data_IF_280221040881
#
_entry.id   IF_280221040881
#
_cell.length_a   1.000
_cell.length_b   1.000
_cell.length_c   1.000
_cell.angle_alpha   90.00
_cell.angle_beta   90.00
_cell.angle_gamma   90.00
#
_symmetry.space_group_name_H-M   'P 1'
#
loop_
_entity.id
_entity.type
_entity.pdbx_description
1 polymer ?
#
# COMPACT_ATOMS: atom_id res chain seq x y z
N UNK A 1 -4.68 60.39 45.18
CA UNK A 1 -3.54 61.30 44.62
C UNK A 1 -3.39 60.28 43.06
N UNK A 2 -4.11 60.45 42.10
CA UNK A 2 -4.47 60.00 40.88
C UNK A 2 -3.11 61.18 39.75
N UNK A 3 -2.15 60.61 39.04
CA UNK A 3 -1.20 61.15 38.05
C UNK A 3 0.18 60.23 37.62
N UNK A 4 0.37 59.69 36.89
CA UNK A 4 0.05 60.77 35.11
C UNK A 4 0.26 59.33 34.65
N UNK A 5 -1.16 59.52 33.60
CA UNK A 5 -0.76 58.79 32.01
C UNK A 5 0.17 59.16 31.54
N UNK A 6 0.97 58.64 30.80
CA UNK A 6 1.01 58.13 29.09
C UNK A 6 1.25 59.43 28.36
N UNK A 7 2.09 59.19 27.56
CA UNK A 7 2.29 59.68 25.78
C UNK A 7 3.51 60.34 25.86
N UNK A 8 4.40 60.12 25.84
CA UNK A 8 5.31 61.12 24.26
C UNK A 8 6.78 60.33 24.32
N UNK A 9 6.55 59.05 23.44
CA UNK A 9 5.98 58.54 21.91
C UNK A 9 7.87 59.21 21.32
N UNK A 10 8.54 58.07 20.59
CA UNK A 10 9.42 58.18 19.78
C UNK A 10 10.95 59.12 19.87
N UNK A 11 11.95 58.46 19.36
CA UNK A 11 12.73 58.79 18.64
C UNK A 11 13.85 58.81 19.44
N UNK A 12 14.92 58.40 20.08
CA UNK A 12 16.52 58.77 20.13
C UNK A 12 16.71 57.04 19.47
N UNK A 13 16.71 56.98 18.13
CA UNK A 13 17.83 55.68 17.19
C UNK A 13 19.43 55.91 17.77
N UNK A 14 19.69 55.01 17.77
CA UNK A 14 21.14 54.90 17.20
C UNK A 14 22.09 54.92 19.00
N UNK A 15 23.29 54.34 19.46
CA UNK A 15 23.95 53.61 18.86
C UNK A 15 24.27 52.03 19.56
N UNK A 16 24.62 51.20 18.61
CA UNK A 16 24.48 50.24 19.10
C UNK A 16 26.42 49.99 20.03
N UNK A 17 26.08 48.81 21.26
CA UNK A 17 26.85 47.61 21.03
C UNK A 17 26.09 46.25 21.38
N UNK A 18 27.07 45.33 20.97
CA UNK A 18 26.99 43.68 20.87
C UNK A 18 27.00 43.43 21.81
N UNK A 19 26.27 42.30 22.66
CA UNK A 19 26.88 41.15 23.25
C UNK A 19 26.01 40.09 23.26
N UNK A 20 26.31 38.72 22.92
CA UNK A 20 25.35 37.73 22.35
C UNK A 20 24.58 37.15 23.80
N UNK A 21 22.71 37.01 23.16
CA UNK A 21 22.11 36.32 23.71
C UNK A 21 22.21 34.52 24.38
N UNK A 22 23.08 34.66 24.76
CA UNK A 22 23.17 32.94 25.55
C UNK A 22 21.95 32.51 25.77
N UNK A 23 20.46 31.42 24.56
CA UNK A 23 19.25 31.04 25.14
C UNK A 23 20.38 29.52 25.48
N UNK A 24 20.29 29.10 26.73
CA UNK A 24 20.26 27.96 27.44
C UNK A 24 18.64 26.74 26.84
N UNK A 25 18.76 26.63 25.97
CA UNK A 25 18.04 25.02 26.03
C UNK A 25 18.04 24.19 26.87
N UNK A 26 17.02 23.94 27.51
CA UNK A 26 17.00 22.78 29.23
C UNK A 26 16.46 21.97 27.93
N UNK A 27 17.54 20.52 28.28
CA UNK A 27 17.24 18.88 27.68
C UNK A 27 16.54 18.80 28.32
N UNK A 28 14.89 19.00 27.40
CA UNK A 28 13.83 18.00 27.39
C UNK A 28 14.06 16.48 27.00
N UNK A 29 13.92 16.01 28.48
CA UNK A 29 14.19 14.22 28.56
C UNK A 29 12.56 13.79 28.57
N UNK A 30 12.36 13.93 27.37
CA UNK A 30 10.42 13.00 27.27
C UNK A 30 11.41 11.70 26.53
N UNK A 31 11.64 10.67 27.44
CA UNK A 31 11.74 9.47 27.16
C UNK A 31 10.96 9.16 26.12
N UNK A 32 11.78 8.23 24.90
CA UNK A 32 10.84 7.71 23.37
C UNK A 32 10.04 6.86 24.08
N UNK A 33 9.06 6.85 23.99
CA UNK A 33 7.29 6.08 23.09
C UNK A 33 7.40 5.67 21.92
N UNK A 34 6.80 4.61 21.61
CA UNK A 34 6.85 4.44 20.14
C UNK A 34 5.50 5.63 19.58
N UNK A 35 5.16 6.72 20.04
CA UNK A 35 4.11 7.47 19.55
C UNK A 35 4.99 8.64 18.68
N UNK A 36 4.91 7.82 17.62
CA UNK A 36 5.69 8.82 16.15
C UNK A 36 7.19 9.07 16.14
N UNK A 37 8.06 8.41 15.32
CA UNK A 37 9.36 8.49 15.13
C UNK A 37 9.54 10.35 14.35
N UNK A 38 10.68 10.44 14.44
CA UNK A 38 10.30 11.84 13.65
C UNK A 38 11.67 11.81 12.48
N UNK A 39 11.73 13.02 11.77
CA UNK A 39 13.31 13.39 11.11
C UNK A 39 14.43 13.48 12.11
N UNK A 40 13.70 14.22 13.10
CA UNK A 40 14.44 14.87 14.34
C UNK A 40 15.09 13.92 15.21
N UNK A 41 14.67 12.83 15.09
CA UNK A 41 15.01 11.76 15.42
C UNK A 41 16.30 11.18 14.86
N UNK A 42 16.21 11.23 13.23
CA UNK A 42 17.05 10.84 13.13
C UNK A 42 18.28 11.37 12.88
N UNK A 43 17.86 12.33 12.93
CA UNK A 43 19.04 13.98 13.45
C UNK A 43 19.83 13.55 14.72
N UNK A 44 18.93 13.05 15.98
CA UNK A 44 19.58 12.47 16.91
C UNK A 44 20.60 11.63 16.95
N UNK A 45 19.79 10.33 16.25
CA UNK A 45 21.22 9.20 16.28
C UNK A 45 22.21 9.21 15.09
N UNK A 46 22.26 10.01 14.37
CA UNK A 46 22.98 11.00 13.19
C UNK A 46 24.22 11.62 14.38
N UNK A 47 23.99 12.30 15.24
CA UNK A 47 24.38 13.18 16.31
C UNK A 47 25.16 12.00 17.40
N UNK A 48 24.33 11.06 17.41
CA UNK A 48 25.09 10.14 18.54
C UNK A 48 26.01 9.71 17.97
N UNK A 49 25.50 8.64 16.32
CA UNK A 49 26.68 8.12 15.88
C UNK A 49 28.42 8.64 15.44
N UNK A 50 28.02 10.29 15.87
CA UNK A 50 29.34 11.16 15.12
C UNK A 50 30.14 11.45 16.51
N UNK A 51 29.17 10.88 18.02
CA UNK A 51 29.72 11.24 19.07
C UNK A 51 29.81 13.31 19.47
N UNK A 52 28.61 13.50 18.81
CA UNK A 52 28.05 15.19 19.09
C UNK A 52 26.99 15.20 20.05
N UNK A 53 26.63 13.97 20.51
CA UNK A 53 25.77 13.92 21.95
C UNK A 53 26.09 12.42 22.59
N UNK A 54 25.62 12.14 23.94
CA UNK A 54 25.87 10.96 24.36
C UNK A 54 24.58 9.88 23.69
N UNK A 55 25.58 8.85 23.52
CA UNK A 55 24.60 7.38 23.21
C UNK A 55 23.30 7.31 24.21
N UNK A 56 22.36 6.97 23.34
CA UNK A 56 20.97 6.17 23.95
C UNK A 56 21.02 5.25 23.00
N UNK A 57 20.70 3.82 23.70
CA UNK A 57 19.80 2.57 23.03
C UNK A 57 19.09 2.57 22.42
N UNK A 58 18.13 3.81 23.22
CA UNK A 58 16.90 4.03 22.28
C UNK A 58 16.48 4.19 20.98
N UNK A 59 17.91 4.86 20.38
CA UNK A 59 17.68 4.64 18.97
C UNK A 59 18.96 3.49 18.49
N UNK A 60 19.12 2.48 18.71
CA UNK A 60 19.23 1.61 17.96
C UNK A 60 18.39 0.73 17.67
N UNK A 61 18.13 0.99 16.40
CA UNK A 61 16.77 0.80 15.31
C UNK A 61 17.24 -1.42 14.95
N UNK A 62 18.33 -1.52 14.52
CA UNK A 62 18.97 -2.65 14.22
C UNK A 62 18.89 -3.80 15.48
N UNK A 63 19.04 -3.09 16.74
CA UNK A 63 18.94 -3.89 17.78
C UNK A 63 20.98 -4.47 18.27
N UNK A 64 21.84 -3.68 17.65
CA UNK A 64 23.34 -4.12 17.58
C UNK A 64 23.94 -3.74 18.75
N UNK A 65 23.91 -2.92 19.81
CA UNK A 65 23.97 -2.83 21.03
C UNK A 65 24.64 -1.28 20.26
N UNK A 66 24.73 -0.55 19.41
CA UNK A 66 25.11 0.31 19.08
C UNK A 66 24.39 1.22 18.31
N UNK A 67 24.58 2.97 18.29
CA UNK A 67 23.52 3.77 17.86
C UNK A 67 24.61 4.38 16.35
N UNK A 68 24.19 4.01 15.53
CA UNK A 68 25.00 4.53 14.06
C UNK A 68 24.36 5.17 12.69
N UNK A 69 24.61 5.41 12.09
CA UNK A 69 24.09 6.13 10.86
C UNK A 69 23.22 5.25 10.04
N UNK A 70 23.24 3.81 10.24
CA UNK A 70 22.19 2.67 10.12
C UNK A 70 20.91 2.99 10.69
N UNK A 71 20.67 3.38 12.11
CA UNK A 71 19.98 3.28 12.51
C UNK A 71 19.14 4.98 12.10
N UNK A 72 19.46 5.65 11.93
CA UNK A 72 19.32 7.06 11.72
C UNK A 72 18.65 6.30 10.23
N UNK A 73 18.82 6.02 9.39
CA UNK A 73 18.27 5.64 8.08
C UNK A 73 17.34 4.93 8.28
N UNK A 74 17.07 4.14 9.46
CA UNK A 74 16.31 2.93 9.74
C UNK A 74 14.99 4.31 10.13
N UNK A 75 15.49 5.08 11.30
CA UNK A 75 14.14 6.60 11.49
C UNK A 75 13.79 6.79 9.99
N UNK A 76 14.71 7.05 9.33
CA UNK A 76 13.96 8.62 8.14
C UNK A 76 13.04 7.22 7.06
N UNK A 77 13.26 6.00 7.31
CA UNK A 77 12.86 4.73 6.23
C UNK A 77 11.08 4.54 7.36
N UNK A 78 11.46 4.74 8.33
CA UNK A 78 10.06 4.31 9.40
C UNK A 78 8.93 5.77 9.21
N UNK A 79 9.91 7.05 9.27
CA UNK A 79 9.35 8.41 9.27
C UNK A 79 8.73 8.49 8.06
N UNK A 80 9.30 8.18 6.74
CA UNK A 80 8.52 8.33 5.58
C UNK A 80 7.33 6.92 5.45
N UNK A 81 7.62 5.81 5.92
CA UNK A 81 6.31 4.93 6.41
C UNK A 81 5.31 5.70 7.05
N UNK A 82 5.39 6.61 8.03
CA UNK A 82 4.62 6.83 9.06
C UNK A 82 3.67 8.58 8.17
N UNK A 83 4.66 8.93 7.50
CA UNK A 83 4.18 10.32 6.33
C UNK A 83 3.61 9.70 5.40
N UNK A 84 3.58 8.43 5.21
CA UNK A 84 2.92 7.84 3.43
C UNK A 84 1.12 6.89 4.10
N UNK A 85 1.22 6.83 5.59
CA UNK A 85 0.05 6.10 5.61
C UNK A 85 -1.32 6.91 5.97
N UNK A 86 -1.62 7.02 4.96
CA UNK A 86 -3.06 7.88 4.95
C UNK A 86 -2.68 9.29 3.27
N UNK A 87 -1.85 9.17 2.96
CA UNK A 87 -1.30 10.20 1.94
C UNK A 87 -1.47 9.79 0.75
N UNK A 88 -1.81 10.54 -0.01
CA UNK A 88 -2.27 10.16 -1.75
C UNK A 88 -0.92 9.69 -2.50
N UNK A 89 -1.47 8.19 -2.92
CA UNK A 89 -0.47 7.52 -4.06
C UNK A 89 0.41 8.60 -4.83
N UNK A 90 1.48 8.56 -4.78
CA UNK A 90 3.01 9.47 -5.48
C UNK A 90 3.10 9.68 -6.48
N UNK A 91 2.71 8.38 -7.62
CA UNK A 91 2.55 8.37 -8.55
C UNK A 91 1.12 7.12 -9.09
N UNK A 92 1.27 7.11 -10.50
CA UNK A 92 0.12 5.66 -11.21
C UNK A 92 1.31 4.94 -11.36
N UNK A 93 2.49 4.92 -11.49
CA UNK A 93 3.02 4.03 -11.66
C UNK A 93 4.50 4.12 -11.45
N UNK A 94 5.76 3.41 -11.43
CA UNK A 94 6.84 3.64 -10.80
C UNK A 94 6.83 3.83 -9.41
N UNK A 95 6.55 3.43 -8.35
CA UNK A 95 5.59 3.28 -6.83
C UNK A 95 5.75 2.22 -5.82
N UNK A 96 6.19 2.67 -4.87
CA UNK A 96 6.39 0.96 -3.89
C UNK A 96 4.88 1.30 -3.08
N UNK A 97 4.50 -0.02 -2.99
CA UNK A 97 3.46 0.24 -2.31
C UNK A 97 3.35 -0.95 -1.08
N UNK A 98 3.25 -0.64 0.01
CA UNK A 98 3.10 -1.62 0.98
C UNK A 98 1.80 -2.43 1.14
N UNK A 99 1.50 -3.66 1.83
CA UNK A 99 0.33 -4.38 1.79
C UNK A 99 0.16 -4.12 2.75
N UNK A 100 -1.10 -4.74 3.66
CA UNK A 100 -1.89 -4.31 5.18
C UNK A 100 -1.72 -5.81 5.92
N UNK A 101 -1.13 -7.08 5.18
CA UNK A 101 -0.85 -8.52 5.28
C UNK A 101 0.06 -8.46 6.76
N UNK A 102 -0.13 -9.03 8.00
CA UNK A 102 0.36 -8.86 9.08
C UNK A 102 1.81 -9.81 9.01
N UNK A 103 2.42 -10.15 7.83
CA UNK A 103 3.43 -10.83 7.05
C UNK A 103 4.26 -10.25 6.64
N UNK A 104 3.68 -9.10 5.83
CA UNK A 104 4.09 -8.36 5.00
C UNK A 104 4.20 -8.83 3.60
N UNK A 105 4.64 -8.55 2.68
CA UNK A 105 5.22 -8.55 0.93
C UNK A 105 5.90 -9.96 0.94
N UNK A 106 5.03 -10.75 -0.07
CA UNK A 106 5.95 -12.35 -0.46
C UNK A 106 7.55 -12.31 -0.88
N UNK A 107 6.98 -10.98 -1.50
CA UNK A 107 8.38 -11.09 -2.51
C UNK A 107 9.08 -9.80 -2.67
N UNK A 108 9.60 -9.71 -1.13
CA UNK A 108 10.09 -8.28 -1.10
C UNK A 108 12.10 -8.25 -1.72
N UNK A 109 11.64 -7.84 -2.83
CA UNK A 109 13.15 -8.00 -3.74
C UNK A 109 14.01 -6.33 -3.14
N UNK A 110 13.15 -5.42 -2.37
CA UNK A 110 14.04 -4.13 -2.17
C UNK A 110 14.43 -4.41 -0.83
N UNK A 111 13.88 -5.24 0.24
CA UNK A 111 14.45 -5.56 1.81
C UNK A 111 13.53 -4.03 2.26
N UNK A 112 12.42 -3.67 1.91
CA UNK A 112 11.68 -2.77 2.32
C UNK A 112 10.09 -2.85 2.51
N UNK A 113 10.08 -4.30 2.50
CA UNK A 113 8.33 -4.62 2.70
C UNK A 113 7.51 -4.47 1.54
N UNK A 114 7.69 -4.06 0.80
CA UNK A 114 6.90 -3.58 -0.34
C UNK A 114 6.91 -3.82 -2.12
N UNK A 115 5.84 -3.85 -2.34
CA UNK A 115 5.56 -4.26 -4.05
C UNK A 115 5.69 -2.77 -4.57
N UNK A 116 7.15 -2.91 -5.71
CA UNK A 116 7.17 -2.20 -6.45
C UNK A 116 6.15 -2.65 -8.21
N UNK A 117 5.15 -1.20 -8.11
CA UNK A 117 4.31 -1.28 -9.15
C UNK A 117 4.91 -0.42 -10.50
N UNK A 118 5.36 -0.99 -11.22
CA UNK A 118 5.95 -0.20 -12.82
C UNK A 118 5.18 -0.12 -13.77
N UNK A 119 4.68 -1.04 -14.45
CA UNK A 119 3.53 -0.84 -16.02
C UNK A 119 4.20 0.50 -17.12
N UNK A 120 5.78 -0.48 -17.14
CA UNK A 120 6.54 0.11 -18.18
C UNK A 120 6.07 -0.63 -20.17
N UNK A 121 5.30 -1.81 -19.79
CA UNK A 121 5.44 -2.24 -20.85
C UNK A 121 3.90 -3.54 -20.79
N UNK A 122 3.57 -4.26 -20.10
CA UNK A 122 2.67 -4.86 -19.24
C UNK A 122 1.51 -3.75 -19.42
N UNK A 123 0.07 -4.20 -19.04
CA UNK A 123 -0.81 -3.49 -18.56
C UNK A 123 -2.53 -4.81 -18.14
N UNK A 124 -3.27 -3.77 -19.03
CA UNK A 124 -4.60 -4.19 -18.66
C UNK A 124 -5.69 -5.19 -18.74
N UNK A 125 -5.00 -5.88 -19.88
CA UNK A 125 -5.42 -7.09 -20.83
C UNK A 125 -5.49 -8.29 -19.98
N UNK A 126 -4.69 -9.09 -19.43
CA UNK A 126 -4.49 -10.25 -19.26
C UNK A 126 -4.77 -10.77 -18.02
N UNK A 127 -5.30 -10.01 -16.92
CA UNK A 127 -5.42 -10.15 -15.33
C UNK A 127 -6.85 -9.67 -15.32
N UNK A 128 -7.93 -10.44 -14.89
CA UNK A 128 -9.45 -10.33 -14.55
C UNK A 128 -9.65 -10.52 -13.49
N UNK A 129 -10.96 -9.57 -13.13
CA UNK A 129 -11.54 -10.23 -12.32
C UNK A 129 -13.45 -11.21 -12.69
N UNK A 130 -13.13 -11.92 -11.83
CA UNK A 130 -14.78 -12.92 -12.43
C UNK A 130 -15.40 -13.24 -11.11
N UNK A 131 -16.36 -13.14 -11.11
CA UNK A 131 -17.31 -14.09 -10.01
C UNK A 131 -17.97 -15.69 -10.40
N UNK A 132 -17.30 -15.82 -11.63
CA UNK A 132 -18.42 -17.35 -12.70
C UNK A 132 -16.81 -17.97 -13.60
N UNK A 133 -16.41 -18.44 -12.93
CA UNK A 133 -15.10 -19.31 -13.39
C UNK A 133 -15.29 -19.97 -14.60
N UNK A 134 -16.67 -20.08 -15.39
CA UNK A 134 -16.80 -19.95 -16.89
C UNK A 134 -16.44 -18.98 -17.54
N UNK A 135 -16.28 -17.90 -17.25
CA UNK A 135 -15.75 -15.98 -17.74
C UNK A 135 -14.54 -16.00 -17.51
N UNK A 136 -13.74 -16.48 -18.15
CA UNK A 136 -12.01 -16.36 -17.63
C UNK A 136 -11.50 -14.44 -18.41
N UNK A 137 -12.44 -14.16 -18.74
CA UNK A 137 -12.09 -12.85 -19.52
C UNK A 137 -12.60 -12.09 -18.54
N UNK A 138 -13.48 -12.56 -17.39
CA UNK A 138 -13.97 -11.61 -16.09
C UNK A 138 -14.95 -10.92 -16.62
N UNK A 139 -15.74 -10.05 -15.44
CA UNK A 139 -17.06 -9.60 -16.04
C UNK A 139 -16.72 -7.92 -14.93
N UNK A 140 -17.51 -7.03 -15.12
CA UNK A 140 -18.01 -6.09 -14.60
C UNK A 140 -18.96 -6.61 -13.45
N UNK A 141 -19.11 -6.61 -12.17
CA UNK A 141 -19.82 -6.90 -11.17
C UNK A 141 -20.27 -5.95 -10.41
N UNK A 142 -21.17 -5.78 -9.95
CA UNK A 142 -21.85 -4.97 -8.34
C UNK A 142 -22.52 -5.99 -7.89
N UNK A 143 -22.97 -5.86 -6.01
CA UNK A 143 -23.55 -6.27 -5.56
C UNK A 143 -23.67 -5.53 -4.54
N UNK A 144 -24.75 -6.07 -3.87
CA UNK A 144 -24.88 -5.25 -2.49
C UNK A 144 -24.29 -6.35 -1.34
N UNK A 145 -24.42 -7.97 -1.92
CA UNK A 145 -24.08 -8.70 -1.03
C UNK A 145 -22.59 -8.37 0.08
N UNK A 146 -22.65 -8.26 1.45
CA UNK A 146 -21.52 -8.28 2.09
C UNK A 146 -20.68 -9.44 1.90
N UNK A 147 -20.64 -10.92 1.81
CA UNK A 147 -19.92 -11.79 1.66
C UNK A 147 -20.22 -12.19 0.20
N UNK A 148 -19.07 -13.26 -0.12
CA UNK A 148 -19.23 -13.44 -1.89
C UNK A 148 -17.90 -14.19 -1.94
N UNK A 149 -17.52 -14.48 -3.41
CA UNK A 149 -16.28 -15.38 -3.48
C UNK A 149 -16.13 -14.55 -4.88
N UNK A 150 -15.22 -13.93 -5.34
CA UNK A 150 -14.16 -13.81 -7.13
C UNK A 150 -13.27 -14.57 -7.01
N UNK A 151 -12.81 -14.58 -8.22
CA UNK A 151 -11.69 -15.23 -8.59
C UNK A 151 -10.84 -13.97 -9.41
N UNK A 152 -9.64 -14.05 -9.96
CA UNK A 152 -8.53 -13.84 -10.62
C UNK A 152 -7.95 -14.60 -11.25
N UNK A 153 -8.10 -13.95 -12.49
CA UNK A 153 -8.01 -14.91 -13.76
C UNK A 153 -6.95 -14.83 -14.58
N UNK A 154 -6.27 -15.01 -15.48
CA UNK A 154 -5.07 -14.80 -16.42
C UNK A 154 -5.58 -15.56 -17.73
N UNK A 155 -5.61 -14.89 -19.04
CA UNK A 155 -5.92 -14.84 -20.50
C UNK A 155 -4.35 -14.63 -21.24
N UNK A 156 -3.79 -13.85 -20.51
CA UNK A 156 -2.61 -13.57 -21.45
C UNK A 156 -1.68 -14.82 -21.52
N UNK A 157 -1.12 -14.09 -23.17
CA UNK A 157 -0.15 -15.54 -23.69
C UNK A 157 1.04 -16.41 -22.88
N UNK A 158 1.77 -15.37 -21.66
CA UNK A 158 2.52 -16.01 -20.68
C UNK A 158 1.67 -17.56 -19.85
N UNK A 159 0.59 -16.92 -19.07
CA UNK A 159 -0.64 -18.15 -18.74
C UNK A 159 0.03 -18.38 -17.59
N UNK A 160 0.94 -17.20 -16.76
CA UNK A 160 1.14 -17.05 -14.97
C UNK A 160 1.54 -15.67 -14.79
N UNK A 161 1.22 -16.01 -13.32
CA UNK A 161 1.79 -14.77 -12.49
C UNK A 161 2.19 -15.50 -11.24
N UNK A 162 3.70 -15.05 -10.68
CA UNK A 162 4.26 -15.72 -9.59
C UNK A 162 3.07 -15.20 -8.40
N UNK A 163 2.46 -14.08 -8.45
CA UNK A 163 1.86 -13.65 -7.32
C UNK A 163 0.91 -12.69 -7.73
N UNK A 164 -0.31 -12.99 -7.12
CA UNK A 164 -1.71 -12.08 -6.61
C UNK A 164 -1.57 -11.01 -5.63
N UNK A 165 -1.75 -10.00 -6.02
CA UNK A 165 -2.17 -8.34 -5.22
C UNK A 165 -3.31 -8.23 -5.20
N UNK A 166 -4.05 -7.77 -4.23
CA UNK A 166 -5.45 -7.51 -4.30
C UNK A 166 -5.42 -6.07 -3.73
N UNK A 167 -6.01 -4.56 -4.23
CA UNK A 167 -6.12 -3.56 -4.38
C UNK A 167 -7.36 -3.47 -3.58
N UNK A 168 -7.73 -3.17 -2.23
CA UNK A 168 -9.63 -2.39 -1.88
C UNK A 168 -9.34 -1.32 -1.61
N UNK A 169 -10.42 -0.61 -2.52
CA UNK A 169 -10.87 1.18 -2.43
C UNK A 169 -12.25 1.05 -2.04
N UNK A 170 -12.18 1.83 -0.66
CA UNK A 170 -13.34 2.19 0.09
C UNK A 170 -13.66 3.51 0.47
N UNK A 171 -14.62 4.03 -0.01
CA UNK A 171 -15.30 5.46 -0.39
C UNK A 171 -14.76 6.48 1.01
N UNK A 172 -14.47 7.32 0.96
CA UNK A 172 -13.59 7.98 2.46
C UNK A 172 -14.32 7.79 4.11
N UNK A 173 -15.91 7.96 3.56
CA UNK A 173 -16.09 7.47 5.11
C UNK A 173 -16.44 6.21 5.40
N UNK A 174 -15.22 5.53 5.77
CA UNK A 174 -15.14 4.40 6.82
C UNK A 174 -15.44 4.38 8.14
N UNK A 175 -16.17 3.45 8.14
CA UNK A 175 -16.58 3.85 9.80
C UNK A 175 -15.39 3.14 10.80
N UNK A 176 -15.75 3.18 12.07
CA UNK A 176 -14.75 2.95 12.87
C UNK A 176 -14.34 1.01 13.30
N UNK A 177 -16.05 0.79 13.22
CA UNK A 177 -16.66 -0.26 12.99
C UNK A 177 -15.72 -1.37 11.97
N UNK A 178 -15.25 -0.92 11.07
CA UNK A 178 -15.57 -1.23 9.32
C UNK A 178 -14.16 -2.60 9.54
N UNK A 179 -14.68 -3.58 9.35
CA UNK A 179 -13.90 -4.84 9.09
C UNK A 179 -14.02 -5.54 7.64
N UNK A 180 -13.46 -6.20 7.31
CA UNK A 180 -13.24 -6.64 5.79
C UNK A 180 -12.33 -8.12 6.23
N UNK A 181 -13.32 -9.29 6.33
CA UNK A 181 -12.48 -10.63 6.42
C UNK A 181 -11.93 -11.33 4.65
N UNK A 182 -10.76 -11.64 4.66
CA UNK A 182 -10.06 -12.10 3.09
C UNK A 182 -9.69 -12.93 3.33
N UNK A 183 -9.95 -14.39 2.50
CA UNK A 183 -9.38 -15.56 2.96
C UNK A 183 -9.02 -15.52 0.78
N UNK A 184 -7.46 -16.06 0.63
CA UNK A 184 -7.03 -16.37 -0.52
C UNK A 184 -7.18 -17.92 -0.85
N UNK A 185 -7.08 -18.41 -1.82
CA UNK A 185 -6.52 -19.78 -2.64
C UNK A 185 -6.07 -20.03 -3.75
N UNK A 186 -5.52 -20.62 -3.78
CA UNK A 186 -4.78 -21.02 -5.14
C UNK A 186 -3.24 -21.62 -5.28
N UNK A 187 -2.49 -21.71 -6.08
CA UNK A 187 -1.18 -22.45 -6.62
C UNK A 187 0.11 -21.29 -6.66
N UNK A 188 0.96 -22.22 -5.55
CA UNK A 188 2.21 -21.72 -5.09
C UNK A 188 3.36 -22.51 -5.81
N UNK A 189 4.12 -21.62 -6.19
CA UNK A 189 5.57 -22.54 -6.62
C UNK A 189 6.99 -21.35 -6.53
N UNK A 190 8.10 -22.50 -6.40
CA UNK A 190 9.00 -21.49 -6.85
C UNK A 190 9.32 -20.69 -8.17
N UNK A 191 9.61 -19.25 -8.05
CA UNK A 191 9.43 -18.67 -9.44
C UNK A 191 10.87 -19.03 -10.27
N UNK A 192 10.10 -19.58 -11.54
CA UNK A 192 11.51 -20.18 -12.61
C UNK A 192 12.04 -18.82 -13.62
N UNK A 193 13.44 -18.83 -13.59
CA UNK A 193 14.05 -18.64 -14.59
C UNK A 193 13.66 -18.65 -16.00
N UNK A 194 13.91 -17.77 -16.25
CA UNK A 194 13.27 -17.33 -17.87
C UNK A 194 12.28 -16.87 -18.75
N UNK A 195 11.11 -16.32 -17.67
CA UNK A 195 9.63 -16.23 -18.02
C UNK A 195 9.11 -17.45 -18.78
N UNK A 196 9.53 -18.70 -18.45
CA UNK A 196 8.56 -20.11 -18.16
C UNK A 196 7.56 -20.38 -17.02
N UNK A 197 6.64 -20.87 -17.78
CA UNK A 197 5.69 -21.92 -16.77
C UNK A 197 6.46 -22.62 -15.72
N UNK A 198 5.68 -22.65 -14.48
CA UNK A 198 6.27 -23.65 -13.68
C UNK A 198 5.62 -24.83 -13.99
N UNK A 199 6.24 -25.95 -13.91
CA UNK A 199 6.03 -27.36 -14.24
C UNK A 199 4.95 -27.75 -13.63
N UNK A 200 4.04 -28.74 -13.86
CA UNK A 200 3.10 -29.15 -13.33
C UNK A 200 2.90 -30.04 -11.72
N UNK A 201 4.06 -30.90 -12.10
CA UNK A 201 4.89 -31.02 -10.17
C UNK A 201 5.48 -30.11 -9.52
N UNK A 202 5.66 -29.10 -9.88
CA UNK A 202 6.03 -28.29 -8.99
C UNK A 202 4.79 -26.85 -8.52
N UNK A 203 3.74 -26.59 -8.33
CA UNK A 203 2.40 -26.43 -8.07
C UNK A 203 1.92 -27.09 -7.47
N UNK A 204 1.78 -25.73 -6.36
CA UNK A 204 0.98 -26.53 -5.21
C UNK A 204 0.16 -26.13 -4.47
N UNK A 205 -1.27 -26.34 -4.80
CA UNK A 205 -2.68 -25.67 -4.39
C UNK A 205 -2.68 -25.39 -2.40
N UNK A 206 -2.65 -24.38 -2.07
CA UNK A 206 -2.74 -23.92 -1.05
C UNK A 206 -4.16 -23.33 -0.61
N UNK A 207 -4.48 -23.97 0.29
CA UNK A 207 -5.95 -23.51 0.63
C UNK A 207 -5.62 -22.52 2.01
N UNK A 208 -6.41 -21.37 1.84
CA UNK A 208 -6.28 -20.02 2.83
C UNK A 208 -5.11 -19.57 2.96
N UNK A 209 -4.08 -19.57 1.85
CA UNK A 209 -2.91 -18.74 1.76
C UNK A 209 -3.12 -17.53 2.72
N UNK A 210 -3.63 -16.88 2.43
CA UNK A 210 -4.54 -15.32 3.74
C UNK A 210 -6.01 -16.02 4.19
N UNK A 211 -5.85 -15.40 5.38
CA UNK A 211 -7.12 -15.80 6.36
C UNK A 211 -6.93 -14.83 7.36
N UNK A 212 -7.04 -13.55 6.82
CA UNK A 212 -6.92 -12.54 7.92
C UNK A 212 -7.64 -11.25 7.69
N UNK A 213 -8.14 -10.33 8.67
CA UNK A 213 -9.44 -9.71 8.92
C UNK A 213 -8.88 -7.97 9.16
N UNK A 214 -8.85 -7.47 8.04
CA UNK A 214 -8.54 -6.03 7.75
C UNK A 214 -9.09 -4.96 8.75
N UNK A 215 -9.18 -3.92 9.02
CA UNK A 215 -10.03 -2.43 9.76
C UNK A 215 -9.89 -1.22 9.09
N UNK A 216 -10.33 -0.31 9.54
CA UNK A 216 -9.97 0.65 9.20
C UNK A 216 -8.69 1.19 8.94
N UNK A 217 -7.78 1.01 10.22
CA UNK A 217 -6.38 1.31 10.25
C UNK A 217 -4.97 0.77 8.73
N UNK A 218 -5.67 -0.49 8.53
CA UNK A 218 -5.18 -1.11 7.33
C UNK A 218 -5.29 -0.62 5.83
N UNK A 219 -6.17 0.68 5.66
CA UNK A 219 -6.30 1.69 4.60
C UNK A 219 -4.78 2.87 5.13
N UNK A 220 -3.75 2.41 3.96
CA UNK A 220 -2.38 3.11 3.98
C UNK A 220 -2.79 4.29 3.25
N UNK A 221 -3.16 4.04 1.74
CA UNK A 221 -3.45 5.62 1.24
C UNK A 221 -4.75 5.77 0.94
N UNK A 222 -4.74 7.51 0.36
CA UNK A 222 -6.08 7.96 -0.10
C UNK A 222 -6.00 9.65 0.71
N UNK A 223 -6.95 10.70 0.57
CA UNK A 223 -7.72 10.55 -0.60
C UNK A 223 -7.43 9.79 -2.16
N UNK A 224 -8.20 8.96 -2.81
CA UNK A 224 -7.78 8.47 -3.94
C UNK A 224 -8.83 8.40 -5.11
N UNK A 225 -8.46 9.27 -6.42
CA UNK A 225 -9.65 9.03 -7.25
C UNK A 225 -9.89 7.96 -8.62
N UNK A 226 -8.03 7.53 -8.46
CA UNK A 226 -7.31 6.48 -9.30
C UNK A 226 -6.64 5.37 -8.72
N UNK A 227 -6.54 4.61 -9.73
CA UNK A 227 -6.01 3.06 -9.34
C UNK A 227 -4.53 3.27 -10.26
N UNK A 228 -3.82 2.53 -9.86
CA UNK A 228 -2.42 2.57 -10.10
C UNK A 228 -2.46 1.91 -11.48
N UNK A 229 -1.61 2.34 -12.61
CA UNK A 229 -1.26 1.52 -13.92
C UNK A 229 -0.69 2.56 -14.70
N UNK A 230 -0.62 1.55 -15.78
CA UNK A 230 0.26 2.47 -17.39
C UNK A 230 -0.84 3.95 -17.31
N UNK A 231 -1.74 3.80 -17.45
CA UNK A 231 -2.72 5.54 -17.66
C UNK A 231 -2.90 6.11 -16.02
N UNK A 232 -2.29 7.44 -16.37
CA UNK A 232 -2.68 8.75 -15.32
C UNK A 232 -4.56 8.91 -15.73
N UNK A 233 -4.57 9.10 -14.42
CA UNK A 233 -5.97 8.88 -13.57
C UNK A 233 -7.09 7.72 -14.37
N UNK A 234 -6.53 6.44 -13.98
CA UNK A 234 -7.56 5.41 -14.81
C UNK A 234 -8.09 4.81 -13.32
N UNK A 235 -9.86 4.62 -13.44
CA UNK A 235 -10.87 4.59 -12.57
C UNK A 235 -10.27 3.23 -11.54
N UNK A 236 -10.91 3.39 -10.32
CA UNK A 236 -10.64 2.54 -9.52
C UNK A 236 -12.21 1.36 -9.94
N UNK A 237 -12.93 1.60 -10.43
CA UNK A 237 -14.24 1.34 -10.59
C UNK A 237 -15.04 1.49 -12.32
N UNK A 238 -15.87 0.25 -12.19
CA UNK A 238 -16.35 0.77 -13.14
C UNK A 238 -17.72 2.12 -14.10
N UNK A 239 -17.57 3.04 -14.87
CA UNK A 239 -17.91 3.80 -14.67
C UNK A 239 -18.07 5.08 -13.65
N UNK A 240 -16.58 5.09 -13.10
CA UNK A 240 -16.67 6.11 -12.30
C UNK A 240 -16.46 7.01 -13.42
N UNK A 241 -16.86 8.28 -12.50
CA UNK A 241 -16.67 9.97 -12.99
C UNK A 241 -15.49 10.32 -13.27
N UNK A 242 -14.70 10.03 -13.65
CA UNK A 242 -12.97 10.86 -13.48
C UNK A 242 -13.16 12.49 -13.30
N UNK A 243 -14.02 13.34 -13.45
CA UNK A 243 -14.13 14.60 -13.75
C UNK A 243 -14.60 15.25 -12.05
N UNK A 244 -15.18 14.04 -11.49
CA UNK A 244 -15.69 14.36 -10.14
C UNK A 244 -14.98 14.16 -9.10
N UNK A 245 -13.94 15.09 -8.76
CA UNK A 245 -12.56 15.01 -8.00
C UNK A 245 -13.04 14.65 -6.33
N UNK A 246 -14.09 15.18 -6.28
CA UNK A 246 -14.56 14.92 -4.39
C UNK A 246 -15.19 13.48 -4.17
N UNK A 247 -15.27 12.87 -4.98
CA UNK A 247 -15.26 11.27 -4.93
C UNK A 247 -14.05 10.22 -4.81
N UNK A 248 -13.62 10.40 -3.82
CA UNK A 248 -12.47 10.06 -3.14
C UNK A 248 -12.71 8.66 -2.08
N UNK A 249 -11.17 7.67 -2.33
CA UNK A 249 -11.79 6.39 -1.72
C UNK A 249 -10.06 6.61 -0.72
N UNK A 250 -10.24 5.58 0.20
CA UNK A 250 -9.03 5.14 1.30
C UNK A 250 -8.75 3.95 0.24
N UNK A 251 -7.51 3.45 0.19
CA UNK A 251 -7.11 2.33 -0.36
C UNK A 251 -5.88 1.66 0.47
N UNK A 252 -5.91 -0.21 0.27
CA UNK A 252 -5.42 -1.19 0.96
C UNK A 252 -4.87 -1.73 -0.22
N UNK A 253 -3.56 -2.19 -0.08
CA UNK A 253 -2.94 -3.65 -1.16
C UNK A 253 -3.25 -4.71 0.17
N UNK A 254 -3.29 -5.87 -0.45
CA UNK A 254 -3.30 -7.28 0.59
C UNK A 254 -2.24 -8.17 -0.65
N UNK A 255 -1.36 -8.85 -0.02
CA UNK A 255 -0.75 -9.84 -0.64
C UNK A 255 -1.41 -11.31 -0.59
N UNK A 256 -2.04 -11.86 -1.48
CA UNK A 256 -2.99 -12.96 -1.25
C UNK A 256 -1.84 -14.51 -1.67
N UNK A 257 -0.68 -14.32 -1.69
CA UNK A 257 0.19 -15.35 -1.38
C UNK A 257 -0.01 -16.50 -2.20
N UNK A 258 -0.66 -16.48 -3.51
CA UNK A 258 -0.48 -17.04 -4.24
C UNK A 258 -0.52 -16.97 -5.63
N UNK A 259 -0.05 -17.59 -6.60
CA UNK A 259 0.01 -17.15 -8.43
C UNK A 259 -1.33 -17.30 -8.67
N UNK A 260 -1.10 -16.82 -9.59
CA UNK A 260 -2.91 -17.16 -11.03
C UNK A 260 -1.92 -17.79 -12.12
N UNK A 261 -2.43 -18.78 -12.61
CA UNK A 261 -2.20 -19.65 -13.64
C UNK A 261 -3.22 -19.32 -14.71
N UNK A 262 -2.87 -19.58 -15.99
CA UNK A 262 -4.02 -19.64 -17.13
C UNK A 262 -5.13 -20.64 -17.05
N UNK A 263 -5.83 -20.22 -17.68
CA UNK A 263 -7.00 -21.57 -17.50
C UNK A 263 -6.60 -22.83 -17.43
N UNK A 264 -7.01 -23.62 -16.78
CA UNK A 264 -6.25 -25.13 -16.92
C UNK A 264 -7.71 -26.14 -15.79
N UNK A 265 -8.67 -26.68 -16.77
CA UNK A 265 -9.55 -27.33 -15.87
C UNK A 265 -9.70 -28.61 -15.44
N UNK A 266 -7.91 -29.02 -15.27
CA UNK A 266 -7.77 -30.02 -14.43
C UNK A 266 -6.88 -29.81 -13.12
N UNK A 267 -6.56 -28.45 -12.81
CA UNK A 267 -6.74 -27.45 -11.69
C UNK A 267 -7.86 -27.12 -11.16
N UNK A 268 -8.15 -27.10 -9.53
CA UNK A 268 -8.80 -26.99 -8.60
C UNK A 268 -8.77 -25.04 -9.04
N UNK A 269 -10.24 -24.61 -9.34
CA UNK A 269 -10.67 -23.23 -9.69
C UNK A 269 -9.78 -23.10 -10.91
N UNK A 270 -9.68 -23.93 -11.92
CA UNK A 270 -9.01 -23.55 -13.05
C UNK A 270 -7.78 -23.29 -13.15
N UNK A 271 -7.22 -23.30 -12.12
CA UNK A 271 -5.65 -22.56 -11.78
C UNK A 271 -6.12 -20.81 -11.37
N UNK A 272 -6.88 -20.29 -10.93
CA UNK A 272 -7.31 -18.97 -10.61
C UNK A 272 -6.94 -18.75 -9.27
N UNK A 273 -6.77 -18.03 -8.95
CA UNK A 273 -6.50 -17.32 -7.59
C UNK A 273 -7.96 -17.20 -7.06
N UNK A 274 -8.85 -17.97 -5.97
CA UNK A 274 -10.18 -17.89 -5.55
C UNK A 274 -9.95 -16.90 -4.44
N UNK A 275 -11.03 -15.88 -4.25
CA UNK A 275 -10.82 -14.86 -2.93
C UNK A 275 -12.80 -15.04 -2.56
N UNK A 276 -12.52 -15.11 -1.28
CA UNK A 276 -13.63 -14.95 -0.66
C UNK A 276 -13.82 -13.68 0.55
N UNK A 277 -14.61 -12.95 0.17
CA UNK A 277 -14.61 -11.80 1.27
C UNK A 277 -15.65 -12.08 1.72
N UNK A 278 -15.61 -11.17 3.56
CA UNK A 278 -17.22 -11.21 4.22
C UNK A 278 -16.46 -9.28 4.87
N UNK A 279 -17.81 -8.33 4.58
CA UNK A 279 -17.63 -6.66 4.98
C UNK A 279 -18.28 -6.81 6.25
N UNK A 280 -18.11 -5.87 6.95
CA UNK A 280 -19.12 -5.40 8.18
C UNK A 280 -18.93 -3.95 7.96
N UNK A 281 -19.71 -3.52 8.20
CA UNK A 281 -20.10 -2.23 8.26
C UNK A 281 -19.46 -1.36 7.75
N UNK A 282 -19.54 -1.63 6.68
CA UNK A 282 -19.47 -1.07 4.74
C UNK A 282 -20.95 0.35 4.72
N UNK A 283 -20.51 1.48 4.96
CA UNK A 283 -21.34 2.48 5.13
C UNK A 283 -21.59 2.99 3.47
N UNK A 284 -21.01 2.68 2.41
CA UNK A 284 -21.11 3.19 1.06
C UNK A 284 -20.95 2.88 0.20
N UNK A 285 -19.63 2.50 -0.52
CA UNK A 285 -19.42 1.26 -1.32
C UNK A 285 -17.52 1.07 -1.21
N UNK A 286 -17.49 -0.27 -1.96
CA UNK A 286 -15.97 -0.56 -2.17
C UNK A 286 -15.90 -1.14 -3.15
N UNK A 287 -14.71 -1.47 -3.96
CA UNK A 287 -14.57 -1.38 -5.12
C UNK A 287 -12.87 -2.50 -5.30
N UNK A 288 -13.05 -3.42 -5.80
CA UNK A 288 -12.11 -4.44 -5.94
C UNK A 288 -10.97 -4.45 -6.97
N UNK A 289 -9.67 -4.43 -7.05
CA UNK A 289 -8.79 -4.54 -8.17
C UNK A 289 -7.89 -5.58 -7.85
N UNK A 290 -7.29 -6.29 -8.99
CA UNK A 290 -6.33 -7.01 -9.02
C UNK A 290 -5.04 -6.80 -9.44
N UNK A 291 -3.86 -6.97 -9.18
CA UNK A 291 -2.38 -6.73 -9.36
C UNK A 291 -1.93 -8.02 -9.09
N UNK A 292 -0.67 -8.22 -10.57
CA UNK A 292 0.26 -9.28 -10.66
C UNK A 292 1.54 -8.70 -10.51
N UNK A 293 2.18 -9.90 -9.96
CA UNK A 293 4.66 -9.98 -9.53
C UNK A 293 4.62 -10.71 -10.63
N UNK A 294 5.67 -10.52 -11.02
CA UNK A 294 5.91 -11.92 -11.46
C UNK A 294 8.05 -11.27 -11.49
N UNK A 295 8.51 -12.51 -10.89
CA UNK A 295 9.75 -12.67 -10.51
C UNK A 295 10.23 -12.38 -11.93
N UNK A 296 10.27 -13.04 -13.39
CA UNK A 296 10.92 -12.39 -14.45
C UNK A 296 9.63 -12.74 -15.79
N UNK A 297 9.85 -11.10 -16.62
CA UNK A 297 9.02 -11.23 -17.82
C UNK A 297 9.39 -9.88 -18.76
N UNK A 298 9.13 -10.14 -19.73
CA UNK A 298 9.29 -9.06 -20.72
C UNK A 298 8.95 -7.42 -20.27
N UNK A 299 8.07 -7.64 -19.23
CA UNK A 299 7.94 -6.30 -18.45
C UNK A 299 9.12 -6.24 -17.35
N UNK A 300 9.99 -7.04 -17.17
CA UNK A 300 10.90 -7.15 -16.02
C UNK A 300 10.62 -7.79 -14.73
N UNK A 301 10.72 -7.45 -13.68
CA UNK A 301 10.82 -8.03 -12.45
C UNK A 301 9.53 -6.62 -11.62
N UNK A 302 8.53 -7.16 -11.00
CA UNK A 302 7.79 -6.30 -10.08
C UNK A 302 6.40 -6.68 -10.65
N UNK A 303 5.48 -5.40 -10.05
CA UNK A 303 3.80 -5.40 -10.70
C UNK A 303 3.77 -5.18 -11.56
N UNK A 304 3.38 -5.83 -12.60
CA UNK A 304 3.17 -5.06 -14.32
C UNK A 304 1.91 -5.12 -14.49
N UNK A 305 0.84 -6.05 -13.96
CA UNK A 305 -0.16 -6.22 -14.69
C UNK A 305 -1.63 -5.74 -13.42
N UNK A 306 -2.56 -5.33 -13.98
CA UNK A 306 -4.23 -4.99 -13.36
C UNK A 306 -5.73 -5.39 -13.95
N UNK A 307 -6.27 -5.67 -13.66
CA UNK A 307 -7.75 -5.81 -14.05
C UNK A 307 -7.78 -4.11 -14.87
N UNK A 308 -8.75 -4.36 -16.49
CA UNK A 308 -9.23 -3.41 -17.23
C UNK A 308 -10.38 -3.32 -16.09
N UNK A 309 -10.93 -1.50 -16.10
CA UNK A 309 -12.22 -1.18 -15.36
C UNK A 309 -12.89 -0.56 -16.49
N UNK A 310 -12.50 -0.04 -17.10
CA UNK A 310 -12.67 1.05 -18.24
C UNK A 310 -12.80 0.63 -19.84
N UNK A 311 -14.16 0.73 -21.09
CA UNK A 311 -14.13 0.28 -21.88
C UNK A 311 -14.23 -1.34 -22.63
N UNK A 312 -14.28 -1.61 -23.66
CA UNK A 312 -14.09 -3.14 -23.81
C UNK A 312 -13.49 -4.34 -23.33
N UNK A 313 -13.43 -5.20 -22.41
CA UNK A 313 -12.99 -5.96 -21.88
C UNK A 313 -12.54 -5.69 -20.47
N UNK A 314 -13.72 -4.24 -20.16
CA UNK A 314 -13.52 -4.43 -18.25
C UNK A 314 -13.71 -5.40 -17.38
N UNK A 315 -13.32 -5.73 -16.70
CA UNK A 315 -13.47 -6.67 -15.51
C UNK A 315 -13.03 -6.26 -14.18
N UNK A 316 -14.33 -6.03 -13.21
CA UNK A 316 -14.09 -5.84 -12.02
C UNK A 316 -15.14 -6.15 -11.08
N UNK A 317 -15.11 -6.10 -9.53
CA UNK A 317 -16.23 -6.17 -8.56
C UNK A 317 -16.24 -4.93 -7.64
N UNK A 318 -17.24 -4.73 -7.42
CA UNK A 318 -17.87 -3.63 -6.19
C UNK A 318 -19.21 -4.05 -5.56
N UNK A 319 -18.57 -3.99 -4.29
CA UNK A 319 -20.04 -4.32 -2.79
C UNK A 319 -20.57 -2.95 -2.67
N UNK A 320 -21.58 -2.46 -2.52
CA UNK A 320 -22.67 -1.29 -2.72
C UNK A 320 -22.94 -1.59 -0.95
N UNK A 321 -23.38 -0.60 0.23
CA UNK A 321 -23.69 -0.69 1.23
C UNK A 321 -25.27 -1.75 1.04
N UNK A 322 -25.67 -2.70 2.18
CA UNK A 322 -27.00 -3.54 2.38
C UNK A 322 -28.06 -2.18 2.47
#
# INVERSE_FOLDING_TARGET
MKKNMILTMLLCIAMASSAALVATTELNTTKYTAETLTTADASRALQMAVGSIPTDLVADMNGDGKVTSLDALMILQEVDAQDANGAMLPDHHHIHVNVANDAGVKYDIYGNDTYYIRFDKAGLNSLHVTNDTSIPDGQVTTTSTQSGTFYITDTGGKGFKDNAIFMLAVNETISDAFAIHIKSSGYNWTPTPGDVAPESGEINYINEAVNETFTKSDFMYGPQTWKPSKSKNYPLYYGQDMSEESNTFKLMFIDLNVGVLGMNNSLIDNGFVKVEYSIENLETFAAFNAYAWCNQSNSGQGVSWTNQVSGSGSSGYSVEKD
#
